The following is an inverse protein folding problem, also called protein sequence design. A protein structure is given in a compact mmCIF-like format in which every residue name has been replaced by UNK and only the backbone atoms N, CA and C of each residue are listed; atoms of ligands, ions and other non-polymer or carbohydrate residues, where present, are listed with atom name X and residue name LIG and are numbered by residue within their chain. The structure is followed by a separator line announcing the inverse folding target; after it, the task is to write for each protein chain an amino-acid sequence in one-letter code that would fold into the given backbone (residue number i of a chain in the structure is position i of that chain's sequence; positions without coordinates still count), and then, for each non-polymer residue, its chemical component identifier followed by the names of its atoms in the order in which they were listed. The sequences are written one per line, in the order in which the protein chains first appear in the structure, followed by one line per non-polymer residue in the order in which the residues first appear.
data_IF_849209019342
#
_entry.id   IF_849209019342
#
_cell.length_a   1.000
_cell.length_b   1.000
_cell.length_c   1.000
_cell.angle_alpha   90.00
_cell.angle_beta   90.00
_cell.angle_gamma   90.00
#
_symmetry.space_group_name_H-M   'P 1'
#
loop_
_entity.id
_entity.type
_entity.pdbx_description
1 polymer ?
#
# COMPACT_ATOMS: atom_id res chain seq x y z
N UNK A 1 -13.58 34.84 -37.39
CA UNK A 1 -12.88 34.27 -35.88
C UNK A 1 -13.36 32.75 -36.52
N UNK A 2 -12.33 32.00 -35.65
CA UNK A 2 -12.74 30.33 -35.65
C UNK A 2 -11.57 29.73 -36.54
N UNK A 3 -10.54 29.59 -35.95
CA UNK A 3 -9.34 28.32 -36.09
C UNK A 3 -8.36 28.34 -34.89
N UNK A 4 -8.46 28.90 -33.72
CA UNK A 4 -7.90 28.82 -33.10
C UNK A 4 -8.17 27.56 -31.84
N UNK A 5 -9.11 26.60 -31.77
CA UNK A 5 -9.65 25.68 -30.74
C UNK A 5 -9.16 24.37 -30.86
N UNK A 6 -8.91 23.82 -32.21
CA UNK A 6 -9.05 22.99 -32.23
C UNK A 6 -7.09 21.86 -32.03
N UNK A 7 -6.28 22.66 -31.25
CA UNK A 7 -4.92 22.39 -31.58
C UNK A 7 -4.76 22.56 -29.80
N UNK A 8 -5.54 22.71 -28.88
CA UNK A 8 -5.41 22.56 -27.26
C UNK A 8 -5.44 21.40 -26.83
N UNK A 9 -6.45 20.43 -27.30
CA UNK A 9 -6.99 19.49 -26.90
C UNK A 9 -6.14 18.20 -27.11
N UNK A 10 -5.23 18.37 -27.70
CA UNK A 10 -5.02 16.94 -28.74
C UNK A 10 -3.59 17.10 -28.21
N UNK A 11 -3.27 18.31 -27.15
CA UNK A 11 -1.76 17.94 -26.61
C UNK A 11 -2.32 17.66 -24.88
N UNK A 12 -3.19 17.93 -24.25
CA UNK A 12 -3.50 17.32 -22.90
C UNK A 12 -3.91 15.43 -23.12
N UNK A 13 -4.72 15.32 -24.12
CA UNK A 13 -4.77 13.87 -24.49
C UNK A 13 -3.20 12.74 -24.25
N UNK A 14 -2.57 12.99 -24.92
CA UNK A 14 -1.52 12.36 -24.78
C UNK A 14 -0.42 12.46 -23.82
N UNK A 15 -0.21 13.12 -23.10
CA UNK A 15 0.12 13.49 -21.39
C UNK A 15 -0.25 12.42 -20.64
N UNK A 16 -1.71 12.33 -20.54
CA UNK A 16 -2.33 11.19 -19.87
C UNK A 16 -1.61 9.69 -19.99
N UNK A 17 -1.69 9.46 -21.40
CA UNK A 17 -1.50 7.70 -21.65
C UNK A 17 0.19 7.88 -21.63
N UNK A 18 0.93 8.46 -21.75
CA UNK A 18 2.58 8.57 -21.69
C UNK A 18 2.62 8.14 -20.18
N UNK A 19 2.02 8.43 -18.88
CA UNK A 19 2.27 8.11 -17.63
C UNK A 19 2.20 6.86 -17.34
N UNK A 20 0.55 6.61 -18.30
CA UNK A 20 -0.22 5.26 -17.43
C UNK A 20 0.86 3.83 -18.08
N UNK A 21 1.13 4.06 -19.36
CA UNK A 21 2.51 3.35 -19.87
C UNK A 21 3.98 3.33 -19.19
N UNK A 22 4.35 4.25 -18.33
CA UNK A 22 5.36 4.53 -17.50
C UNK A 22 4.95 4.14 -16.34
N UNK A 23 4.31 3.98 -15.77
CA UNK A 23 3.72 3.47 -14.75
C UNK A 23 3.83 1.85 -14.66
N UNK A 24 3.26 1.21 -15.75
CA UNK A 24 2.78 0.08 -16.14
C UNK A 24 4.54 -0.56 -16.28
N UNK A 25 4.82 -0.27 -17.62
CA UNK A 25 6.47 -0.35 -17.66
C UNK A 25 7.26 -0.80 -16.45
N UNK A 26 7.03 -0.18 -14.95
CA UNK A 26 8.57 0.25 -14.48
C UNK A 26 8.16 -1.03 -13.59
N UNK A 27 7.60 -1.81 -13.21
CA UNK A 27 7.96 -3.14 -12.66
C UNK A 27 8.20 -4.32 -13.84
N UNK A 28 7.91 -4.48 -14.96
CA UNK A 28 8.82 -5.35 -15.36
C UNK A 28 10.30 -4.62 -16.18
N UNK A 29 10.38 -3.27 -16.09
CA UNK A 29 12.08 -2.79 -16.19
C UNK A 29 12.59 -3.23 -15.38
N UNK A 30 12.09 -3.23 -13.95
CA UNK A 30 12.78 -3.66 -12.51
C UNK A 30 13.34 -5.17 -12.92
N UNK A 31 11.95 -6.35 -13.21
CA UNK A 31 12.42 -8.02 -13.12
C UNK A 31 13.70 -8.17 -14.41
N UNK A 32 13.68 -7.30 -15.78
CA UNK A 32 14.53 -7.26 -16.56
C UNK A 32 15.65 -7.58 -16.01
N UNK A 33 16.36 -6.22 -15.16
CA UNK A 33 17.62 -6.04 -14.61
C UNK A 33 17.87 -7.06 -13.80
N UNK A 34 17.12 -8.44 -13.41
CA UNK A 34 17.36 -9.32 -12.40
C UNK A 34 17.12 -11.06 -13.75
N UNK A 35 16.91 -9.74 -14.77
CA UNK A 35 16.92 -11.37 -15.76
C UNK A 35 15.71 -12.58 -15.52
N UNK A 36 14.69 -11.74 -15.21
CA UNK A 36 13.60 -12.19 -15.08
C UNK A 36 12.37 -11.77 -16.44
N UNK A 37 12.74 -11.03 -16.89
CA UNK A 37 11.93 -10.43 -18.38
C UNK A 37 12.01 -11.85 -19.48
N UNK A 38 11.17 -11.85 -20.03
CA UNK A 38 10.50 -12.69 -21.13
C UNK A 38 11.27 -12.07 -22.14
N UNK A 39 11.35 -12.70 -23.57
CA UNK A 39 12.02 -11.72 -24.57
C UNK A 39 10.73 -10.78 -25.45
N UNK A 40 9.24 -10.83 -24.96
CA UNK A 40 8.84 -10.08 -25.20
C UNK A 40 8.59 -9.12 -24.36
N UNK A 41 8.50 -9.20 -22.87
CA UNK A 41 8.70 -8.57 -22.37
C UNK A 41 9.85 -7.30 -22.07
N UNK A 42 11.16 -7.74 -23.09
CA UNK A 42 12.31 -6.71 -23.45
C UNK A 42 12.22 -5.95 -24.35
N UNK A 43 11.84 -6.52 -25.52
CA UNK A 43 11.21 -5.70 -26.28
C UNK A 43 10.23 -3.88 -26.63
N UNK A 44 9.27 -4.66 -25.08
CA UNK A 44 8.24 -3.49 -25.09
C UNK A 44 9.14 -2.36 -24.13
N UNK A 45 9.90 -3.11 -23.38
CA UNK A 45 11.03 -1.84 -22.25
C UNK A 45 12.17 -1.07 -23.97
N UNK A 46 12.60 -2.05 -24.89
CA UNK A 46 13.51 -1.29 -25.88
C UNK A 46 12.81 -0.53 -26.24
N UNK A 47 11.16 -0.74 -26.93
CA UNK A 47 10.65 -0.07 -27.77
C UNK A 47 10.18 1.40 -27.33
N UNK A 48 9.75 1.54 -25.54
CA UNK A 48 9.41 2.27 -25.19
C UNK A 48 10.46 2.96 -24.35
N UNK A 49 11.33 3.12 -24.22
CA UNK A 49 13.06 3.62 -23.85
C UNK A 49 13.47 4.45 -25.20
N UNK A 50 13.33 3.69 -26.41
CA UNK A 50 13.21 4.43 -27.47
C UNK A 50 12.35 5.77 -27.56
N UNK A 51 11.62 5.85 -26.84
CA UNK A 51 10.60 7.20 -27.00
C UNK A 51 10.15 7.99 -25.71
N UNK A 52 10.38 7.69 -24.66
CA UNK A 52 10.26 8.39 -23.12
C UNK A 52 12.10 8.73 -22.78
N UNK A 53 12.24 9.99 -22.96
CA UNK A 53 13.82 9.92 -22.00
C UNK A 53 13.89 10.21 -20.65
N UNK A 54 12.60 10.51 -20.03
CA UNK A 54 12.85 10.59 -18.88
C UNK A 54 12.58 8.65 -17.77
N UNK A 55 12.31 7.71 -19.04
CA UNK A 55 12.57 6.32 -18.40
C UNK A 55 13.82 6.24 -18.74
N UNK A 56 14.25 6.59 -20.34
CA UNK A 56 15.64 6.06 -20.35
C UNK A 56 16.75 6.61 -19.15
N UNK A 57 16.93 8.01 -18.88
CA UNK A 57 17.50 8.66 -17.80
C UNK A 57 17.18 7.12 -16.44
N UNK A 58 15.93 7.17 -15.65
CA UNK A 58 15.75 6.47 -14.97
C UNK A 58 16.30 5.26 -15.42
N UNK A 59 16.16 4.64 -16.19
CA UNK A 59 16.58 3.20 -16.58
C UNK A 59 18.10 2.84 -16.15
N UNK A 60 18.65 3.95 -16.92
CA UNK A 60 20.50 4.31 -16.89
C UNK A 60 20.88 4.34 -15.30
N UNK A 61 20.17 5.34 -14.37
CA UNK A 61 20.14 5.09 -13.01
C UNK A 61 20.41 3.87 -12.14
N UNK A 62 19.15 3.04 -12.65
CA UNK A 62 19.24 1.75 -12.16
C UNK A 62 19.62 0.63 -12.50
N UNK A 63 20.24 0.72 -13.68
CA UNK A 63 21.48 -0.21 -13.99
C UNK A 63 22.65 0.22 -13.34
N UNK A 64 23.08 1.44 -13.21
CA UNK A 64 24.09 1.92 -12.91
C UNK A 64 24.32 1.07 -11.52
N UNK A 65 22.93 1.64 -10.78
CA UNK A 65 22.51 1.06 -9.34
C UNK A 65 23.00 -0.56 -9.33
N UNK A 66 22.62 -1.56 -10.08
CA UNK A 66 22.46 -2.59 -9.86
C UNK A 66 24.44 -3.19 -10.21
N UNK A 67 24.64 -2.51 -11.56
CA UNK A 67 26.34 -2.91 -11.51
C UNK A 67 27.12 -2.37 -10.50
N UNK A 68 26.76 -1.30 -9.86
CA UNK A 68 27.44 -0.97 -8.35
C UNK A 68 27.50 -2.24 -7.00
N UNK A 69 26.07 -3.02 -7.16
CA UNK A 69 25.94 -4.28 -6.34
C UNK A 69 26.89 -5.49 -6.50
N UNK A 70 27.64 -5.96 -5.69
CA UNK A 70 28.14 -7.03 -5.67
C UNK A 70 27.54 -8.08 -6.30
N UNK A 71 28.04 -9.21 -6.93
CA UNK A 71 27.15 -10.02 -7.30
C UNK A 71 27.30 -11.02 -6.14
N UNK A 72 27.72 -11.06 -5.32
CA UNK A 72 28.20 -12.07 -4.17
C UNK A 72 27.12 -11.95 -3.18
N UNK A 73 26.11 -13.16 -2.97
CA UNK A 73 25.43 -13.32 -2.11
C UNK A 73 26.01 -13.36 -0.74
N UNK A 74 26.17 -13.02 0.11
CA UNK A 74 26.67 -13.52 1.56
C UNK A 74 26.12 -14.55 1.93
N UNK A 75 26.81 -15.54 2.04
CA UNK A 75 26.80 -16.47 3.08
C UNK A 75 26.11 -16.10 4.47
N UNK A 76 25.01 -16.81 4.54
CA UNK A 76 24.28 -16.23 5.96
C UNK A 76 25.06 -17.21 6.51
N UNK A 77 25.65 -17.19 7.85
CA UNK A 77 26.50 -18.29 8.73
C UNK A 77 25.28 -18.98 9.84
N UNK A 78 23.57 -18.12 9.90
CA UNK A 78 22.94 -18.79 10.56
C UNK A 78 21.36 -18.85 9.61
N UNK A 79 20.65 -19.81 10.12
CA UNK A 79 19.75 -20.07 9.82
C UNK A 79 18.48 -18.85 10.30
N UNK A 80 18.11 -17.80 9.62
CA UNK A 80 17.12 -16.65 9.85
C UNK A 80 16.08 -16.78 9.89
N UNK A 81 15.45 -18.26 8.93
CA UNK A 81 14.30 -18.98 8.64
C UNK A 81 13.34 -18.64 10.20
N UNK A 82 13.69 -19.24 11.03
CA UNK A 82 12.72 -19.19 12.65
C UNK A 82 12.22 -17.77 12.73
N UNK A 83 13.54 -16.68 12.94
CA UNK A 83 13.46 -15.29 13.29
C UNK A 83 12.25 -14.79 12.44
N UNK A 84 12.19 -14.94 11.22
CA UNK A 84 11.37 -14.17 9.94
C UNK A 84 10.27 -14.94 10.31
N UNK A 85 9.42 -16.07 10.47
CA UNK A 85 8.70 -16.94 10.83
C UNK A 85 8.01 -16.21 11.99
N UNK A 86 8.98 -15.98 13.27
CA UNK A 86 8.50 -15.48 14.42
C UNK A 86 7.60 -14.50 14.43
N UNK A 87 8.30 -13.39 13.33
CA UNK A 87 7.88 -12.13 12.99
C UNK A 87 6.97 -11.86 12.66
N UNK A 88 6.85 -12.90 11.34
CA UNK A 88 5.58 -12.89 10.57
C UNK A 88 4.14 -13.37 11.28
N UNK A 89 4.59 -14.69 12.16
CA UNK A 89 3.77 -15.38 12.68
C UNK A 89 2.74 -14.27 14.14
N UNK A 90 3.62 -12.96 14.84
CA UNK A 90 3.14 -12.36 15.71
C UNK A 90 2.22 -10.94 15.04
N UNK A 91 2.60 -11.27 13.87
CA UNK A 91 1.37 -10.16 13.09
C UNK A 91 0.07 -10.66 13.14
N UNK A 92 -0.31 -12.21 13.22
CA UNK A 92 -1.60 -12.69 13.04
C UNK A 92 -2.20 -12.78 14.40
N UNK A 93 -1.69 -13.03 15.40
CA UNK A 93 -2.35 -13.01 16.65
C UNK A 93 -2.57 -12.08 17.40
N UNK A 94 -2.61 -11.08 17.15
CA UNK A 94 -3.14 -9.59 18.02
C UNK A 94 -4.57 -9.38 17.84
N UNK A 95 -5.28 -10.11 17.43
CA UNK A 95 -6.94 -9.81 17.41
C UNK A 95 -7.70 -10.62 18.70
N UNK A 96 -7.20 -11.25 19.58
CA UNK A 96 -8.35 -11.93 21.33
C UNK A 96 -8.07 -10.80 22.42
N UNK A 97 -8.81 -10.37 22.54
CA UNK A 97 -8.46 -9.30 24.05
C UNK A 97 -9.24 -10.18 25.04
N UNK A 98 -8.41 -11.07 25.99
CA UNK A 98 -8.54 -11.68 26.87
C UNK A 98 -9.40 -10.82 28.57
N UNK A 99 -10.31 -11.19 28.93
CA UNK A 99 -10.68 -10.30 30.18
C UNK A 99 -10.33 -11.09 31.34
N UNK A 100 -9.41 -10.54 32.03
CA UNK A 100 -8.81 -11.07 33.12
C UNK A 100 -9.20 -10.68 34.68
N UNK A 101 -9.52 -12.21 34.72
CA UNK A 101 -10.62 -11.99 36.22
C UNK A 101 -9.39 -12.16 37.53
N UNK A 102 -9.45 -12.17 38.84
CA UNK A 102 -8.51 -11.93 39.70
C UNK A 102 -7.96 -12.74 40.57
N UNK A 103 -6.80 -13.46 40.08
CA UNK A 103 -5.76 -14.73 40.44
C UNK A 103 -4.60 -14.16 40.25
N UNK A 104 -4.33 -13.38 40.12
CA UNK A 104 -2.49 -13.19 40.35
C UNK A 104 -1.64 -12.30 41.60
N UNK A 105 -2.61 -12.61 42.91
CA UNK A 105 -2.08 -12.19 44.06
C UNK A 105 -0.99 -13.15 44.77
N UNK A 106 -0.74 -14.20 43.73
CA UNK A 106 0.52 -15.09 44.30
C UNK A 106 1.34 -15.92 43.55
N UNK A 107 2.19 -14.44 42.69
CA UNK A 107 3.10 -14.82 42.32
C UNK A 107 4.51 -14.01 42.65
N UNK A 108 4.04 -13.20 43.47
CA UNK A 108 5.16 -12.25 44.25
C UNK A 108 6.19 -13.02 44.99
N UNK A 109 6.18 -14.08 45.36
CA UNK A 109 7.12 -14.38 46.90
C UNK A 109 7.89 -15.12 46.06
N UNK A 110 7.77 -15.95 44.77
CA UNK A 110 8.75 -16.73 44.56
C UNK A 110 10.29 -16.21 43.77
N UNK A 111 10.08 -15.24 43.06
CA UNK A 111 11.25 -14.12 42.58
C UNK A 111 12.09 -13.74 43.65
N UNK A 112 11.40 -13.42 44.84
CA UNK A 112 12.47 -12.52 45.93
C UNK A 112 14.07 -13.43 46.43
N UNK A 113 13.82 -14.71 46.46
CA UNK A 113 14.63 -15.83 46.98
C UNK A 113 15.59 -15.65 46.25
N UNK A 114 15.81 -16.40 45.07
CA UNK A 114 16.64 -16.32 43.89
C UNK A 114 17.63 -15.37 43.98
N UNK A 115 17.11 -13.96 44.15
CA UNK A 115 18.79 -12.81 43.96
C UNK A 115 19.27 -12.73 45.10
N UNK A 116 19.06 -13.10 46.55
CA UNK A 116 20.29 -13.31 47.65
C UNK A 116 21.33 -14.26 47.29
N UNK A 117 20.94 -15.15 46.60
CA UNK A 117 21.70 -16.86 46.42
C UNK A 117 22.90 -15.92 45.16
N UNK A 118 22.48 -15.79 44.44
CA UNK A 118 23.64 -15.16 42.81
C UNK A 118 24.35 -14.13 43.38
N UNK A 119 23.60 -13.54 43.93
CA UNK A 119 24.86 -11.74 43.93
C UNK A 119 25.85 -11.67 44.53
N UNK A 120 26.37 -13.26 45.49
CA UNK A 120 28.09 -13.42 46.12
C UNK A 120 28.82 -13.85 44.92
N UNK A 121 28.14 -14.40 44.40
CA UNK A 121 29.07 -15.33 43.51
C UNK A 121 29.76 -14.76 42.62
N UNK A 122 28.74 -13.76 41.99
CA UNK A 122 29.49 -13.07 40.73
C UNK A 122 30.31 -11.84 40.58
N UNK A 123 30.51 -11.20 42.22
CA UNK A 123 30.82 -10.66 42.69
C UNK A 123 32.88 -10.84 43.13
N UNK A 124 33.05 -12.29 43.21
CA UNK A 124 34.10 -13.01 43.32
C UNK A 124 35.03 -13.80 42.00
N UNK A 125 34.03 -13.47 40.81
CA UNK A 125 34.64 -14.06 39.52
C UNK A 125 34.86 -12.98 38.60
N UNK A 126 35.45 -11.65 39.07
CA UNK A 126 35.18 -10.53 37.64
C UNK A 126 36.87 -10.34 38.36
N UNK A 127 37.95 -11.12 37.55
CA UNK A 127 39.08 -10.06 37.21
C UNK A 127 38.85 -9.55 36.06
N UNK A 128 39.50 -8.22 36.42
CA UNK A 128 39.94 -7.10 35.72
C UNK A 128 39.43 -7.21 34.14
N UNK A 129 38.01 -6.30 34.17
CA UNK A 129 36.88 -5.72 32.97
C UNK A 129 37.96 -4.52 32.67
N UNK A 130 37.93 -4.65 31.46
CA UNK A 130 38.92 -3.76 30.51
C UNK A 130 36.81 -2.62 30.86
N UNK A 131 36.87 -1.43 31.15
CA UNK A 131 35.80 -0.34 31.22
C UNK A 131 35.82 -0.04 30.08
N UNK A 132 35.16 -1.09 29.19
CA UNK A 132 34.35 -0.33 27.39
C UNK A 132 33.67 1.07 28.03
N UNK A 133 34.25 1.98 27.15
CA UNK A 133 33.63 2.85 27.02
C UNK A 133 32.22 3.18 27.16
N UNK A 134 31.23 3.84 27.89
CA UNK A 134 29.77 3.85 27.77
C UNK A 134 29.39 4.51 25.97
N UNK A 135 28.77 3.77 25.37
CA UNK A 135 28.65 3.55 24.23
C UNK A 135 27.60 5.45 23.63
N UNK A 136 28.62 6.01 23.13
CA UNK A 136 28.06 7.77 23.06
C UNK A 136 26.52 7.28 22.50
N UNK A 137 25.57 8.66 23.53
CA UNK A 137 23.87 8.46 23.47
C UNK A 137 24.25 8.88 21.90
N UNK A 138 23.13 8.62 21.15
CA UNK A 138 22.37 8.18 19.56
C UNK A 138 21.68 9.64 20.56
N UNK A 139 21.95 10.96 19.67
CA UNK A 139 21.36 12.30 20.19
C UNK A 139 20.11 12.47 18.76
N UNK A 140 18.87 11.98 18.98
CA UNK A 140 17.87 11.56 18.26
C UNK A 140 17.50 13.39 17.92
N UNK A 141 17.08 13.93 16.54
CA UNK A 141 17.22 14.76 15.88
C UNK A 141 15.66 15.30 16.05
N UNK A 142 15.50 16.66 16.45
CA UNK A 142 14.77 17.29 16.72
C UNK A 142 13.00 16.88 16.08
N UNK A 143 13.02 16.36 14.63
CA UNK A 143 12.12 15.59 14.31
C UNK A 143 12.32 14.13 14.64
N UNK A 144 13.15 13.85 15.12
CA UNK A 144 12.66 12.02 15.27
C UNK A 144 12.78 11.93 17.13
N UNK A 145 12.68 12.83 18.00
CA UNK A 145 11.57 13.57 18.61
C UNK A 145 10.11 13.82 18.88
N UNK A 146 10.37 14.14 18.24
CA UNK A 146 8.47 13.94 17.61
C UNK A 146 7.92 13.57 16.73
N UNK A 147 8.54 12.62 16.55
CA UNK A 147 8.23 11.37 15.75
C UNK A 147 7.79 10.11 16.47
N UNK A 148 8.57 9.94 17.98
CA UNK A 148 8.73 9.46 18.90
C UNK A 148 7.62 9.74 19.97
N UNK A 149 7.26 11.26 20.19
CA UNK A 149 6.30 11.49 20.84
C UNK A 149 4.72 11.40 20.46
N UNK A 150 4.91 11.28 18.76
CA UNK A 150 3.40 10.95 17.81
C UNK A 150 3.34 9.65 18.12
N UNK A 151 3.94 8.76 18.24
CA UNK A 151 4.47 7.05 18.51
C UNK A 151 3.67 7.05 19.88
N UNK A 152 3.96 7.72 20.86
CA UNK A 152 3.66 7.71 22.45
C UNK A 152 1.76 8.11 22.05
N UNK A 153 1.37 8.99 21.69
CA UNK A 153 -0.13 9.51 21.48
C UNK A 153 -0.60 8.26 20.27
N UNK A 154 -0.19 7.76 19.33
CA UNK A 154 -0.77 6.87 19.03
C UNK A 154 -0.95 5.52 19.60
N UNK A 155 -0.16 5.20 20.46
CA UNK A 155 -0.40 4.23 21.49
C UNK A 155 -1.54 4.62 22.52
N UNK A 156 -1.88 5.30 22.73
CA UNK A 156 -3.26 6.69 23.37
C UNK A 156 -4.38 6.36 22.82
N UNK A 157 -3.94 6.16 21.33
CA UNK A 157 -5.22 5.92 20.43
C UNK A 157 -5.56 7.69 19.81
N UNK A 158 -4.66 8.57 20.66
CA UNK A 158 -4.56 10.23 20.26
C UNK A 158 -3.82 10.18 18.76
N UNK A 159 -4.94 9.70 17.43
CA UNK A 159 -4.07 9.95 16.91
C UNK A 159 -4.03 11.54 15.82
N UNK A 160 -5.20 12.06 16.33
CA UNK A 160 -5.16 13.95 15.99
C UNK A 160 -3.83 14.92 16.71
N UNK A 161 -3.28 14.39 18.18
CA UNK A 161 -2.49 14.91 18.73
C UNK A 161 -0.94 14.53 17.79
N UNK A 162 -1.11 13.28 17.62
CA UNK A 162 0.07 12.57 17.05
C UNK A 162 0.12 13.26 15.83
N UNK A 163 -0.84 13.50 14.94
CA UNK A 163 -0.66 13.97 13.49
C UNK A 163 -0.21 15.51 13.79
N UNK A 164 -0.75 16.32 14.42
CA UNK A 164 -0.39 17.68 15.19
C UNK A 164 1.27 18.04 15.15
N UNK A 165 1.73 16.83 16.00
CA UNK A 165 2.91 16.97 16.53
C UNK A 165 3.71 17.02 15.48
N UNK A 166 3.54 15.53 14.75
CA UNK A 166 4.24 15.61 13.01
C UNK A 166 4.45 17.23 12.10
N UNK A 167 3.39 17.31 12.24
CA UNK A 167 2.88 18.58 11.18
C UNK A 167 3.71 19.83 11.95
N UNK A 168 4.09 19.71 12.94
CA UNK A 168 4.60 20.75 13.84
C UNK A 168 6.04 21.05 13.63
N UNK A 169 6.61 19.69 13.89
CA UNK A 169 7.63 19.22 13.71
C UNK A 169 8.76 19.85 12.41
N UNK A 170 7.88 18.90 11.05
CA UNK A 170 8.33 19.20 9.84
C UNK A 170 8.04 20.60 9.79
N UNK A 171 6.84 21.71 10.21
CA UNK A 171 7.09 22.87 9.54
C UNK A 171 8.07 23.51 10.33
N UNK A 172 8.33 23.51 11.68
CA UNK A 172 9.68 24.08 12.02
C UNK A 172 11.28 23.77 11.62
N UNK A 173 11.42 22.44 10.92
CA UNK A 173 12.51 21.85 11.06
C UNK A 173 12.21 21.30 9.27
N UNK A 174 12.15 21.52 8.20
CA UNK A 174 11.73 21.11 7.06
C UNK A 174 12.87 20.69 6.48
N UNK A 175 14.05 20.86 6.84
CA UNK A 175 15.58 20.25 6.07
C UNK A 175 15.78 19.21 6.95
N UNK A 176 15.37 18.56 7.91
CA UNK A 176 15.52 17.93 8.86
C UNK A 176 15.81 16.22 8.26
N UNK A 177 16.45 15.23 8.39
CA UNK A 177 16.80 13.94 7.33
C UNK A 177 15.52 13.20 7.87
N UNK A 178 15.24 13.35 8.91
CA UNK A 178 13.53 12.88 9.21
C UNK A 178 12.38 13.36 8.62
N UNK A 179 12.78 14.23 8.27
CA UNK A 179 11.46 15.41 7.64
C UNK A 179 10.57 14.24 6.68
N UNK A 180 11.07 13.20 5.85
CA UNK A 180 10.60 13.01 4.84
C UNK A 180 9.59 11.56 5.35
N UNK A 181 10.43 10.95 6.57
CA UNK A 181 9.77 9.99 7.21
C UNK A 181 8.66 10.75 8.21
N UNK A 182 8.57 11.37 8.79
CA UNK A 182 7.54 12.07 9.29
C UNK A 182 6.17 12.15 8.48
N UNK A 183 6.46 13.47 7.25
CA UNK A 183 5.64 13.34 6.49
C UNK A 183 4.93 12.36 6.00
N UNK A 184 5.64 11.03 5.31
CA UNK A 184 5.02 9.49 5.22
C UNK A 184 4.06 9.34 6.14
N UNK A 185 4.33 9.26 7.75
CA UNK A 185 3.60 8.65 9.37
C UNK A 185 2.42 9.67 8.71
N UNK A 186 2.58 11.29 9.17
CA UNK A 186 1.63 11.57 8.83
C UNK A 186 0.26 11.85 8.23
N UNK A 187 0.83 11.74 6.87
CA UNK A 187 -0.06 11.23 6.15
C UNK A 187 -1.03 9.62 6.06
N UNK A 188 -0.10 8.85 6.55
CA UNK A 188 -1.00 7.66 6.52
C UNK A 188 -1.96 7.74 8.21
N UNK A 189 -1.10 8.59 9.22
CA UNK A 189 -2.46 8.96 10.11
C UNK A 189 -3.63 9.68 9.79
N UNK A 190 -3.47 10.45 8.80
CA UNK A 190 -4.52 10.97 8.34
C UNK A 190 -5.52 10.65 7.79
N UNK A 191 -4.95 9.96 6.33
CA UNK A 191 -5.61 8.65 5.97
C UNK A 191 -6.18 7.64 6.34
N UNK A 192 -5.38 7.19 7.54
CA UNK A 192 -5.94 5.41 7.91
C UNK A 192 -6.91 5.54 8.97
N UNK A 193 -6.33 6.17 10.10
CA UNK A 193 -6.84 6.31 11.48
C UNK A 193 -7.68 7.51 11.40
N UNK A 194 -7.74 9.10 11.19
CA UNK A 194 -8.42 9.90 11.49
C UNK A 194 -9.51 10.27 10.17
N UNK A 195 -9.30 9.64 8.65
CA UNK A 195 -10.14 9.78 7.53
C UNK A 195 -10.01 10.96 7.52
N UNK A 196 -9.22 11.58 7.58
CA UNK A 196 -9.24 13.54 7.18
C UNK A 196 -8.56 13.39 6.16
N UNK A 197 -9.21 12.93 4.59
CA UNK A 197 -9.41 12.57 3.27
C UNK A 197 -8.39 13.80 2.63
N UNK A 198 -8.82 14.81 2.78
CA UNK A 198 -8.11 16.45 2.47
C UNK A 198 -7.11 16.81 2.58
N UNK A 199 -6.41 16.27 4.06
CA UNK A 199 -5.59 16.50 4.69
C UNK A 199 -4.30 15.36 4.14
N UNK A 200 -4.82 14.57 4.14
CA UNK A 200 -4.28 13.47 3.85
C UNK A 200 -3.50 13.59 2.22
N UNK A 201 -4.43 13.82 1.22
CA UNK A 201 -4.00 13.93 0.22
C UNK A 201 -3.26 14.84 -0.22
N UNK A 202 -3.64 16.54 0.59
CA UNK A 202 -1.80 17.14 0.59
C UNK A 202 -0.88 17.10 1.15
N UNK A 203 -0.91 15.92 2.15
CA UNK A 203 0.53 15.39 2.43
C UNK A 203 1.08 14.61 1.73
N UNK A 204 0.11 13.77 1.29
CA UNK A 204 0.96 12.81 0.14
C UNK A 204 1.39 13.42 -0.98
N UNK A 205 0.57 14.63 -1.27
CA UNK A 205 0.67 15.53 -2.30
C UNK A 205 2.00 16.41 -2.26
N UNK A 206 2.40 16.92 -0.63
CA UNK A 206 3.57 17.26 -0.49
C UNK A 206 4.68 15.98 -0.65
N UNK A 207 4.40 15.19 0.09
CA UNK A 207 5.36 14.07 -0.06
C UNK A 207 5.98 13.51 -1.24
N UNK A 208 5.18 13.39 -2.28
CA UNK A 208 5.45 13.20 -3.69
C UNK A 208 6.63 14.73 -4.17
N UNK A 209 6.09 15.55 -4.23
CA UNK A 209 7.04 17.16 -4.17
C UNK A 209 8.09 17.34 -3.80
N UNK A 210 8.00 17.38 -2.26
CA UNK A 210 9.36 17.76 -1.86
C UNK A 210 10.28 16.42 -1.17
N UNK A 211 9.64 15.18 -0.89
CA UNK A 211 10.73 14.27 -0.95
C UNK A 211 10.22 12.91 -1.90
N UNK A 212 10.51 13.30 -3.24
CA UNK A 212 10.25 12.26 -4.27
C UNK A 212 11.25 10.72 -3.73
N UNK A 213 12.17 10.80 -3.70
CA UNK A 213 13.04 9.24 -3.13
C UNK A 213 12.05 8.99 -2.61
N UNK A 214 11.42 9.28 -1.59
CA UNK A 214 10.89 8.61 0.08
C UNK A 214 9.65 8.25 -0.49
N UNK A 215 8.92 9.06 -1.23
CA UNK A 215 7.50 8.74 -1.77
C UNK A 215 7.41 7.66 -3.16
N UNK A 216 8.97 7.09 -3.90
CA UNK A 216 9.37 6.14 -4.85
C UNK A 216 9.11 4.76 -4.51
N UNK A 217 9.65 5.44 -2.87
CA UNK A 217 9.92 3.82 -2.34
C UNK A 217 8.72 3.01 -1.61
N UNK A 218 7.93 3.52 -1.73
CA UNK A 218 6.10 3.15 -0.72
C UNK A 218 5.01 3.24 -1.82
N UNK A 219 4.74 2.05 -2.64
CA UNK A 219 3.97 1.32 -3.78
C UNK A 219 2.25 2.37 -2.68
N UNK A 220 2.09 1.95 -1.32
CA UNK A 220 1.05 2.15 -1.01
C UNK A 220 0.95 3.55 -0.29
N UNK A 221 1.71 4.60 -0.27
CA UNK A 221 1.83 6.00 -0.23
C UNK A 221 1.33 6.58 -1.74
N UNK A 222 2.03 5.66 -2.72
CA UNK A 222 1.59 6.50 -4.40
C UNK A 222 0.06 5.90 -4.41
N UNK A 223 -0.55 4.49 -3.97
CA UNK A 223 -1.80 3.89 -4.36
C UNK A 223 -2.93 5.48 -3.66
N UNK A 224 -2.48 5.40 -2.56
CA UNK A 224 -2.92 6.36 -1.27
C UNK A 224 -3.61 7.54 -2.24
N UNK A 225 -2.40 8.07 -2.63
CA UNK A 225 -2.81 9.48 -3.52
C UNK A 225 -2.98 9.54 -4.75
N UNK A 226 -3.40 8.29 -5.03
CA UNK A 226 -4.21 8.40 -6.34
C UNK A 226 -5.62 8.41 -6.63
N UNK A 227 -5.54 7.40 -4.92
CA UNK A 227 -7.44 6.77 -4.77
C UNK A 227 -7.35 8.09 -4.33
N UNK A 228 -7.16 9.78 -3.29
CA UNK A 228 -7.37 10.37 -2.86
C UNK A 228 -7.62 11.64 -3.53
N UNK A 229 -7.06 11.26 -4.97
CA UNK A 229 -6.77 12.42 -6.20
C UNK A 229 -8.07 12.17 -7.03
N UNK A 230 -8.81 10.50 -7.16
CA UNK A 230 -9.61 10.28 -7.62
C UNK A 230 -10.82 10.78 -6.86
N UNK A 231 -11.04 10.50 -5.34
CA UNK A 231 -12.14 10.72 -4.74
C UNK A 231 -12.19 12.54 -4.41
N UNK A 232 -11.34 13.16 -4.43
CA UNK A 232 -10.86 14.65 -4.76
C UNK A 232 -12.49 15.22 -5.57
N UNK A 233 -12.54 14.36 -6.77
CA UNK A 233 -13.80 15.15 -7.67
C UNK A 233 -14.81 14.85 -7.37
N UNK A 234 -15.47 14.26 -6.22
CA UNK A 234 -16.71 14.30 -5.02
C UNK A 234 -16.50 14.89 -3.81
N UNK A 235 -15.67 15.43 -3.66
CA UNK A 235 -15.09 15.97 -2.38
C UNK A 235 -15.01 15.16 -1.36
N UNK A 236 -14.49 13.64 -1.77
CA UNK A 236 -13.88 12.77 -0.58
C UNK A 236 -14.99 12.03 -0.49
N UNK A 237 -16.57 12.26 -1.36
CA UNK A 237 -17.62 11.10 -0.31
C UNK A 237 -17.95 10.10 -0.95
N UNK A 238 -16.83 9.87 -1.82
CA UNK A 238 -17.12 8.05 -1.76
C UNK A 238 -16.27 7.56 -1.02
N UNK A 239 -15.34 8.07 0.05
CA UNK A 239 -14.40 7.54 0.93
C UNK A 239 -15.15 7.45 2.13
N UNK A 240 -15.47 8.36 2.33
CA UNK A 240 -16.63 8.27 3.72
C UNK A 240 -17.46 7.30 3.32
N UNK A 241 -18.20 6.68 1.68
CA UNK A 241 -19.38 5.97 2.19
C UNK A 241 -18.90 4.67 2.55
N UNK A 242 -17.25 4.74 1.55
CA UNK A 242 -17.05 3.17 1.86
C UNK A 242 -16.70 3.04 3.32
N UNK A 243 -16.09 4.09 4.24
CA UNK A 243 -15.85 3.78 5.62
C UNK A 243 -16.83 3.64 6.35
N UNK A 244 -18.19 4.36 5.79
CA UNK A 244 -19.69 4.02 6.52
C UNK A 244 -19.81 2.79 6.43
N UNK A 245 -19.65 2.11 5.09
CA UNK A 245 -20.32 0.52 4.70
C UNK A 245 -19.29 -0.49 5.73
N UNK A 246 -18.57 -0.05 6.04
CA UNK A 246 -17.66 -1.29 6.85
C UNK A 246 -18.24 -1.06 7.96
N UNK A 247 -18.32 -0.43 8.82
CA UNK A 247 -18.65 -0.09 9.88
C UNK A 247 -19.82 -0.78 10.11
N UNK A 248 -21.14 -0.91 9.21
CA UNK A 248 -22.53 -1.95 9.39
C UNK A 248 -22.30 -3.22 9.59
N UNK A 249 -21.47 -3.66 10.28
CA UNK A 249 -21.18 -5.46 10.83
C UNK A 249 -21.72 -6.07 9.59
N UNK A 250 -22.89 -6.87 10.01
CA UNK A 250 -23.56 -7.75 9.16
C UNK A 250 -24.32 -7.59 7.47
N UNK A 251 -24.34 -6.48 8.06
CA UNK A 251 -25.23 -5.75 6.65
C UNK A 251 -24.19 -4.83 5.62
N UNK A 252 -22.81 -4.88 6.03
CA UNK A 252 -21.97 -4.47 5.50
C UNK A 252 -21.48 -4.74 3.69
N UNK A 253 -22.11 -5.86 3.37
CA UNK A 253 -22.11 -6.68 2.39
C UNK A 253 -23.14 -5.45 1.79
N UNK A 254 -24.32 -5.37 1.51
CA UNK A 254 -25.50 -4.32 1.40
C UNK A 254 -25.19 -3.23 1.12
N UNK A 255 -24.34 -3.08 1.69
CA UNK A 255 -23.93 -0.83 1.85
C UNK A 255 -22.76 -0.87 1.10
N UNK A 256 -21.55 -1.84 1.02
CA UNK A 256 -20.64 -2.20 -0.32
C UNK A 256 -20.96 -1.99 -1.37
N UNK A 257 -22.22 -2.51 -1.78
CA UNK A 257 -22.71 -3.05 -2.99
C UNK A 257 -23.74 -1.63 -3.16
N UNK A 258 -23.79 -0.68 -2.60
CA UNK A 258 -25.04 0.30 -2.49
C UNK A 258 -23.40 1.55 -3.39
N UNK A 259 -22.15 1.37 -2.26
CA UNK A 259 -21.16 2.47 -2.89
C UNK A 259 -21.22 2.23 -4.17
N UNK A 260 -20.63 0.65 -4.87
CA UNK A 260 -20.54 0.59 -6.01
C UNK A 260 -21.25 1.18 -6.92
N UNK A 261 -22.55 0.89 -6.68
CA UNK A 261 -23.83 1.79 -7.45
C UNK A 261 -23.76 2.94 -7.40
N UNK A 262 -23.42 3.53 -6.23
CA UNK A 262 -23.46 4.91 -6.64
C UNK A 262 -21.79 5.53 -7.21
N UNK A 263 -21.03 4.76 -6.89
CA UNK A 263 -19.57 4.97 -7.61
C UNK A 263 -18.89 4.18 -9.00
N UNK A 264 -19.86 3.79 -9.60
CA UNK A 264 -18.97 2.56 -10.23
C UNK A 264 -17.77 3.02 -11.27
N UNK A 265 -16.91 2.14 -11.44
CA UNK A 265 -15.36 2.06 -12.19
C UNK A 265 -14.47 3.38 -11.49
N UNK A 266 -14.51 3.07 -10.01
CA UNK A 266 -13.60 4.25 -9.20
C UNK A 266 -12.85 3.12 -8.17
N UNK A 267 -11.85 3.69 -8.01
CA UNK A 267 -10.88 3.05 -7.01
C UNK A 267 -11.86 2.70 -5.63
N UNK A 268 -12.30 3.31 -5.40
CA UNK A 268 -13.48 3.26 -4.07
C UNK A 268 -14.33 2.33 -4.42
N UNK A 269 -14.71 2.13 -5.70
CA UNK A 269 -15.30 0.65 -6.12
C UNK A 269 -14.81 -0.24 -5.65
N UNK A 270 -13.75 -0.52 -6.75
CA UNK A 270 -12.50 -1.54 -6.45
C UNK A 270 -12.63 -2.07 -5.24
N UNK A 271 -12.14 -1.12 -4.12
CA UNK A 271 -11.97 -0.58 -3.03
C UNK A 271 -12.74 -2.06 -2.32
N UNK A 272 -14.46 -1.41 -2.19
CA UNK A 272 -15.53 -1.96 -2.07
C UNK A 272 -15.87 -3.33 -2.46
N UNK A 273 -15.67 -3.93 -3.90
CA UNK A 273 -15.63 -4.78 -4.43
C UNK A 273 -14.69 -6.17 -3.70
N UNK A 274 -13.72 -5.38 -3.58
CA UNK A 274 -12.25 -6.96 -2.29
C UNK A 274 -12.89 -6.61 -0.94
N UNK A 275 -13.48 -5.82 -0.29
CA UNK A 275 -14.33 -5.70 0.93
C UNK A 275 -15.65 -7.27 0.79
N UNK A 276 -16.28 -6.88 -0.18
CA UNK A 276 -17.44 -7.65 -0.30
C UNK A 276 -17.21 -9.24 -0.69
N UNK A 277 -15.54 -9.24 -1.53
CA UNK A 277 -15.10 -10.82 -1.79
C UNK A 277 -14.61 -11.12 -0.47
N UNK A 278 -14.01 -10.80 0.59
CA UNK A 278 -13.85 -10.73 2.11
C UNK A 278 -14.78 -11.35 2.65
N UNK A 279 -16.09 -10.54 2.70
CA UNK A 279 -17.04 -10.89 3.25
C UNK A 279 -17.76 -12.07 2.73
N UNK A 280 -17.66 -12.99 1.66
CA UNK A 280 -18.41 -13.42 0.84
C UNK A 280 -17.00 -15.07 1.46
N UNK A 281 -15.92 -14.99 1.10
CA UNK A 281 -15.33 -16.06 1.71
C UNK A 281 -13.89 -15.75 1.94
N UNK A 282 -13.25 -16.33 3.04
CA UNK A 282 -11.85 -16.13 3.32
C UNK A 282 -10.96 -17.01 2.36
N UNK A 283 -10.72 -16.07 1.99
CA UNK A 283 -9.55 -16.30 0.80
C UNK A 283 -8.42 -16.44 1.01
N UNK A 284 -7.48 -17.38 1.06
CA UNK A 284 -5.94 -17.94 1.49
C UNK A 284 -5.30 -17.63 0.05
N UNK A 285 -5.70 -17.88 -0.78
CA UNK A 285 -4.92 -18.35 -1.89
C UNK A 285 -5.08 -17.22 -3.31
N UNK A 286 -5.12 -17.13 -4.38
CA UNK A 286 -5.04 -16.42 -5.37
C UNK A 286 -6.42 -17.42 -6.35
N UNK A 287 -6.45 -18.67 -5.74
CA UNK A 287 -7.82 -19.47 -6.47
C UNK A 287 -9.00 -19.03 -5.56
N UNK A 288 -8.98 -19.27 -4.13
CA UNK A 288 -9.57 -18.65 -3.14
C UNK A 288 -10.02 -17.17 -3.75
N UNK A 289 -9.09 -16.64 -3.83
CA UNK A 289 -9.83 -14.90 -4.49
C UNK A 289 -10.51 -15.03 -5.29
N UNK A 290 -10.36 -15.35 -6.73
CA UNK A 290 -11.31 -15.69 -7.89
C UNK A 290 -12.66 -16.15 -6.70
N UNK A 291 -13.03 -17.49 -6.71
CA UNK A 291 -14.09 -17.96 -5.54
C UNK A 291 -14.60 -16.87 -4.69
N UNK A 292 -13.71 -16.67 -3.67
CA UNK A 292 -14.16 -15.12 -3.33
C UNK A 292 -15.22 -13.84 -4.29
N UNK A 293 -14.73 -13.92 -5.31
CA UNK A 293 -15.36 -12.72 -5.74
C UNK A 293 -16.61 -12.98 -6.93
N UNK A 294 -16.10 -14.33 -7.21
CA UNK A 294 -17.55 -15.06 -7.95
C UNK A 294 -18.88 -14.81 -6.81
N UNK A 295 -18.27 -15.90 -5.95
CA UNK A 295 -19.53 -15.84 -4.61
C UNK A 295 -19.97 -14.45 -4.27
N UNK A 296 -19.20 -13.18 -4.20
CA UNK A 296 -19.23 -12.14 -3.80
C UNK A 296 -20.56 -11.42 -5.20
N UNK A 297 -19.91 -11.08 -6.69
CA UNK A 297 -21.07 -11.33 -7.51
C UNK A 297 -22.18 -11.89 -8.00
N UNK A 298 -22.01 -13.22 -7.42
CA UNK A 298 -23.46 -14.45 -7.13
C UNK A 298 -24.56 -13.81 -6.33
N UNK A 299 -24.09 -13.03 -5.28
CA UNK A 299 -25.02 -12.68 -3.97
C UNK A 299 -25.17 -10.86 -4.33
N UNK A 300 -24.88 -10.53 -5.24
CA UNK A 300 -25.39 -8.91 -5.80
C UNK A 300 -26.61 -9.23 -6.78
N UNK A 301 -27.25 -8.18 -6.10
CA UNK A 301 -28.37 -7.82 -6.62
C UNK A 301 -28.56 -6.39 -7.70
N UNK A 302 -27.36 -5.44 -7.88
CA UNK A 302 -27.33 -4.63 -8.29
C UNK A 302 -26.67 -4.87 -9.55
N UNK A 303 -26.64 -4.35 -11.11
CA UNK A 303 -26.25 -4.61 -11.91
C UNK A 303 -24.65 -4.34 -12.27
N UNK A 304 -24.74 -3.24 -11.48
CA UNK A 304 -23.18 -2.28 -11.28
C UNK A 304 -22.27 -3.35 -10.72
N UNK A 305 -22.91 -3.18 -8.98
CA UNK A 305 -21.87 -4.25 -8.35
C UNK A 305 -21.77 -5.11 -9.21
N UNK A 306 -22.42 -5.94 -10.31
CA UNK A 306 -21.99 -7.33 -10.39
C UNK A 306 -21.14 -7.40 -11.38
N UNK A 307 -21.14 -5.96 -12.65
CA UNK A 307 -20.45 -5.79 -13.35
C UNK A 307 -18.55 -5.28 -13.01
N UNK A 308 -18.69 -4.87 -12.03
CA UNK A 308 -17.56 -3.93 -11.00
C UNK A 308 -16.84 -5.27 -11.07
N UNK A 309 -17.61 -6.70 -9.91
CA UNK A 309 -17.07 -7.49 -9.48
C UNK A 309 -16.10 -8.46 -10.80
N UNK A 310 -17.38 -8.50 -12.27
CA UNK A 310 -16.41 -8.71 -13.03
C UNK A 310 -15.00 -8.21 -13.75
N UNK A 311 -15.14 -7.08 -13.53
CA UNK A 311 -14.31 -6.15 -13.67
C UNK A 311 -13.27 -6.72 -12.80
N UNK A 312 -13.35 -6.85 -11.41
CA UNK A 312 -12.03 -7.20 -10.83
C UNK A 312 -11.98 -8.81 -10.95
N UNK A 313 -12.19 -9.52 -11.05
CA UNK A 313 -12.45 -11.26 -11.96
C UNK A 313 -11.34 -11.13 -12.94
N UNK A 314 -11.76 -10.24 -13.52
CA UNK A 314 -10.81 -9.95 -14.98
C UNK A 314 -9.39 -9.45 -14.54
N UNK A 315 -9.17 -8.45 -14.04
CA UNK A 315 -7.76 -8.32 -13.59
C UNK A 315 -7.46 -9.37 -12.71
N UNK A 316 -7.79 -10.38 -12.01
CA UNK A 316 -7.05 -11.06 -11.15
C UNK A 316 -6.47 -12.21 -12.17
N UNK A 317 -7.72 -12.63 -13.20
CA UNK A 317 -7.24 -13.55 -14.55
C UNK A 317 -6.14 -13.07 -14.69
N UNK A 318 -5.91 -11.94 -15.21
CA UNK A 318 -5.29 -11.86 -16.12
C UNK A 318 -3.92 -10.88 -15.82
N UNK A 319 -3.78 -10.30 -14.53
CA UNK A 319 -2.57 -9.68 -13.67
C UNK A 319 -1.69 -10.92 -12.73
N UNK A 320 -2.63 -11.96 -12.53
CA UNK A 320 -2.27 -12.74 -10.97
C UNK A 320 -2.48 -13.68 -11.66
N UNK A 321 -3.05 -14.65 -12.47
CA UNK A 321 -3.45 -15.81 -12.66
C UNK A 321 -2.79 -15.75 -14.53
N UNK A 322 -2.58 -15.00 -15.18
CA UNK A 322 -2.09 -15.07 -16.86
C UNK A 322 -2.65 -15.58 -17.82
N UNK A 323 -4.24 -16.01 -17.22
CA UNK A 323 -5.66 -16.40 -17.87
C UNK A 323 -5.88 -15.44 -18.48
N UNK A 324 -5.64 -15.31 -19.98
CA UNK A 324 -6.11 -13.84 -20.81
C UNK A 324 -7.53 -14.20 -21.10
N UNK A 325 -7.94 -15.59 -21.81
CA UNK A 325 -8.93 -16.18 -22.33
C UNK A 325 -10.12 -15.87 -21.02
N UNK A 326 -9.96 -16.21 -19.88
CA UNK A 326 -10.85 -15.81 -18.79
C UNK A 326 -11.11 -14.60 -18.28
N UNK A 327 -9.58 -13.87 -18.25
CA UNK A 327 -9.84 -12.15 -18.06
C UNK A 327 -10.93 -11.18 -19.33
N UNK A 328 -10.54 -11.99 -20.43
CA UNK A 328 -11.78 -11.33 -21.64
C UNK A 328 -13.38 -11.87 -21.59
N UNK A 329 -13.76 -13.14 -21.09
CA UNK A 329 -14.57 -13.45 -20.31
C UNK A 329 -15.58 -12.56 -19.44
N UNK A 330 -14.52 -12.50 -18.90
CA UNK A 330 -15.21 -11.15 -17.84
C UNK A 330 -15.01 -10.46 -18.02
N UNK A 331 -14.52 -9.29 -18.58
CA UNK A 331 -14.63 -7.78 -19.38
C UNK A 331 -15.83 -8.42 -20.48
N UNK A 332 -16.32 -9.18 -21.19
CA UNK A 332 -17.57 -8.99 -21.91
C UNK A 332 -18.36 -8.88 -20.39
N UNK A 333 -18.56 -9.85 -19.97
CA UNK A 333 -19.80 -9.64 -18.95
C UNK A 333 -19.86 -8.42 -18.11
N UNK A 334 -18.64 -7.72 -17.91
CA UNK A 334 -18.87 -6.47 -17.37
C UNK A 334 -19.42 -5.28 -18.55
N UNK A 335 -18.97 -5.54 -19.47
CA UNK A 335 -19.51 -4.61 -21.38
C UNK A 335 -20.69 -4.69 -21.29
N UNK A 336 -21.25 -6.16 -21.04
CA UNK A 336 -22.30 -6.34 -21.74
C UNK A 336 -23.72 -5.92 -19.78
N UNK A 337 -23.03 -5.21 -18.79
CA UNK A 337 -24.27 -4.79 -17.88
C UNK A 337 -25.37 -3.28 -18.67
N UNK A 338 -25.85 -3.02 -17.79
CA UNK A 338 -26.42 -2.06 -17.93
C UNK A 338 -25.79 -0.79 -17.56
N UNK A 339 -24.70 -0.18 -17.14
CA UNK A 339 -23.65 0.76 -16.89
C UNK A 339 -22.76 0.97 -17.66
N UNK A 340 -22.60 2.62 -18.50
CA UNK A 340 -21.89 2.65 -19.07
C UNK A 340 -20.28 3.04 -18.97
N UNK A 341 -20.65 3.75 -17.95
CA UNK A 341 -19.10 3.77 -17.01
C UNK A 341 -18.18 2.33 -17.39
N UNK A 342 -18.54 1.60 -16.72
CA UNK A 342 -18.61 0.17 -16.24
C UNK A 342 -18.05 -0.65 -17.92
N UNK A 343 -18.94 -0.21 -18.40
CA UNK A 343 -19.15 -1.00 -20.44
C UNK A 343 -17.93 -0.40 -21.00
N UNK A 344 -17.92 0.74 -20.70
CA UNK A 344 -16.50 1.85 -21.32
C UNK A 344 -15.39 1.15 -21.22
N UNK A 345 -15.19 1.40 -19.62
CA UNK A 345 -13.52 0.63 -19.01
C UNK A 345 -13.49 -0.83 -19.25
N UNK A 346 -14.60 -1.79 -19.64
CA UNK A 346 -14.30 -3.10 -19.87
C UNK A 346 -13.76 -3.35 -21.39
N UNK A 347 -14.71 -2.37 -22.24
CA UNK A 347 -14.00 -2.44 -23.43
C UNK A 347 -12.72 -2.10 -23.78
N UNK A 348 -12.54 -1.17 -22.57
CA UNK A 348 -10.91 -0.08 -22.66
C UNK A 348 -9.85 -1.85 -22.65
N UNK A 349 -10.33 -2.33 -21.65
CA UNK A 349 -9.51 -3.57 -20.72
C UNK A 349 -9.15 -4.83 -22.28
N UNK A 350 -10.78 -4.98 -22.85
CA UNK A 350 -10.69 -6.23 -23.83
C UNK A 350 -9.78 -5.35 -25.20
N UNK A 351 -9.60 -4.39 -25.62
CA UNK A 351 -8.70 -3.65 -26.34
C UNK A 351 -7.07 -4.17 -26.38
N UNK A 352 -7.02 -3.85 -25.02
CA UNK A 352 -5.82 -4.01 -24.37
C UNK A 352 -5.37 -5.49 -24.35
N UNK A 353 -5.92 -6.65 -24.40
CA UNK A 353 -5.67 -7.77 -24.18
C UNK A 353 -5.59 -8.09 -25.18
N UNK A 354 -6.75 -8.10 -26.16
CA UNK A 354 -6.78 -8.13 -27.62
C UNK A 354 -5.04 -7.47 -28.58
N UNK A 355 -4.75 -6.08 -27.52
CA UNK A 355 -3.45 -6.11 -28.20
C UNK A 355 -2.13 -6.68 -27.46
N UNK A 356 -2.41 -7.61 -26.93
CA UNK A 356 -1.28 -8.70 -26.38
C UNK A 356 -0.88 -7.49 -24.71
N UNK A 357 -1.42 -6.21 -24.70
CA UNK A 357 -0.81 -5.35 -23.37
C UNK A 357 -0.82 -5.87 -21.95
#
# INVERSE_FOLDING_TARGET
MSHGERRNERRTERKGDGMLTCWRLRGVMAASLYGEASPDEQRRIDAHLGTCPRCRERWAAFAALKAALPDSQPELDRDLSPAILATIGAKRLSRRIPVLGPAWASVAVAAAALAVVAFPYLYLSRGTAVLSAPPAAVVLSPVEQAMSQADQMADKRDFASAYRILKEAIGTYPDDPAAAEAQSRGADIAFSELHWYPEAHDDYDRLAKQYPKRFREDPGAIARRDLLAEARTNDFAALYALDAARRHGEEAFAHLEQVISRYPGTFVASLAANDMARLSLDASTNTDRVQAFMAARDRCTDPAARAQLSMELGHVYLKDLKQPVKATEQYREAAAAPNAVLARLAEECLSRVNAGQ
#
